data_IF_410196128955
#
_entry.id   IF_410196128955
#
_cell.length_a   1.000
_cell.length_b   1.000
_cell.length_c   1.000
_cell.angle_alpha   90.00
_cell.angle_beta   90.00
_cell.angle_gamma   90.00
#
_symmetry.space_group_name_H-M   'P 1'
#
loop_
_entity.id
_entity.type
_entity.pdbx_description
1 polymer ?
#
# COMPACT_ATOMS: atom_id res chain seq x y z
N UNK A 1 5.23 -12.03 20.05
CA UNK A 1 4.78 -13.49 20.81
C UNK A 1 3.55 -13.70 19.93
N UNK A 2 3.90 -14.39 19.11
CA UNK A 2 3.24 -15.38 18.46
C UNK A 2 2.34 -15.37 17.10
N UNK A 3 2.71 -15.59 16.07
CA UNK A 3 2.19 -15.63 14.94
C UNK A 3 0.96 -16.11 15.20
N UNK A 4 -0.36 -15.87 14.34
CA UNK A 4 -1.97 -16.61 14.46
C UNK A 4 -1.76 -16.21 12.80
N UNK A 5 -2.30 -18.05 12.31
CA UNK A 5 -2.62 -17.87 10.68
C UNK A 5 -4.42 -17.82 10.90
N UNK A 6 -5.03 -16.87 10.14
CA UNK A 6 -6.24 -16.43 9.59
C UNK A 6 -5.94 -16.30 8.19
N UNK A 7 -6.76 -17.57 7.56
CA UNK A 7 -6.71 -17.84 6.23
C UNK A 7 -7.81 -16.63 5.36
N UNK A 8 -7.25 -16.30 4.53
CA UNK A 8 -8.68 -15.61 3.51
C UNK A 8 -9.58 -16.26 3.28
N UNK A 9 -10.81 -15.65 4.12
CA UNK A 9 -12.21 -16.57 3.40
C UNK A 9 -13.00 -14.81 3.46
N UNK A 10 -13.69 -14.00 2.75
CA UNK A 10 -14.49 -13.00 2.91
C UNK A 10 -15.89 -13.12 4.47
N UNK A 11 -15.37 -12.17 4.75
CA UNK A 11 -16.60 -11.96 6.05
C UNK A 11 -16.09 -11.89 7.23
N UNK A 12 -15.30 -11.90 7.75
CA UNK A 12 -15.32 -11.35 9.10
C UNK A 12 -15.40 -10.32 9.06
N UNK A 13 -16.29 -9.99 10.25
CA UNK A 13 -16.93 -8.27 10.87
C UNK A 13 -16.20 -7.50 12.09
N UNK A 14 -14.96 -7.74 12.43
CA UNK A 14 -14.06 -7.46 12.78
C UNK A 14 -12.40 -7.78 12.79
N UNK A 15 -12.38 -7.05 11.16
CA UNK A 15 -11.31 -7.29 10.51
C UNK A 15 -9.93 -6.58 11.44
N UNK A 16 -9.29 -6.85 12.87
CA UNK A 16 -7.79 -5.95 13.03
C UNK A 16 -7.50 -5.74 11.94
N UNK A 17 -7.20 -4.50 11.90
CA UNK A 17 -6.43 -3.58 11.06
C UNK A 17 -4.92 -4.72 11.01
N UNK A 18 -4.29 -4.71 10.14
CA UNK A 18 -3.16 -5.70 9.76
C UNK A 18 -2.00 -4.56 8.49
N UNK A 19 -1.35 -4.28 8.84
CA UNK A 19 -0.76 -3.67 7.75
C UNK A 19 0.06 -4.53 6.62
N UNK A 20 0.13 -4.02 5.60
CA UNK A 20 0.48 -4.67 4.63
C UNK A 20 1.80 -4.88 4.85
N UNK A 21 2.85 -5.34 4.26
CA UNK A 21 4.22 -6.10 4.25
C UNK A 21 4.85 -5.42 3.22
N UNK A 22 5.88 -4.98 3.42
CA UNK A 22 6.84 -4.39 2.08
C UNK A 22 7.01 -5.57 1.15
N UNK A 23 7.01 -6.42 0.68
CA UNK A 23 6.93 -7.51 -0.22
C UNK A 23 5.68 -7.83 -0.56
N UNK A 24 4.71 -7.54 -0.17
CA UNK A 24 3.48 -7.85 -0.41
C UNK A 24 2.86 -6.49 -1.71
N UNK A 25 3.02 -5.46 -1.40
CA UNK A 25 3.37 -3.92 -1.28
C UNK A 25 4.03 -4.13 -3.17
N UNK A 26 5.33 -4.96 -2.26
CA UNK A 26 6.68 -4.81 -4.21
C UNK A 26 5.62 -5.74 -5.03
N UNK A 27 4.60 -7.06 -4.62
CA UNK A 27 4.37 -7.92 -5.43
C UNK A 27 3.08 -7.19 -6.11
N UNK A 28 2.34 -6.51 -5.50
CA UNK A 28 1.21 -5.40 -5.89
C UNK A 28 1.66 -4.24 -7.18
N UNK A 29 2.77 -3.96 -6.84
CA UNK A 29 3.76 -2.75 -8.01
C UNK A 29 3.10 -3.48 -8.70
N UNK A 30 5.02 -4.80 -9.22
CA UNK A 30 5.00 -5.26 -9.96
C UNK A 30 3.47 -5.92 -11.62
N UNK A 31 2.77 -6.54 -10.26
CA UNK A 31 1.35 -6.73 -10.97
C UNK A 31 0.40 -5.36 -11.25
N UNK A 32 0.71 -4.45 -11.03
CA UNK A 32 -0.54 -3.59 -11.74
C UNK A 32 0.53 -3.33 -12.80
N UNK A 33 1.84 -2.92 -12.26
CA UNK A 33 3.09 -2.53 -13.94
C UNK A 33 3.04 -3.64 -15.00
N UNK A 34 2.41 -4.92 -14.75
CA UNK A 34 2.40 -5.48 -15.66
C UNK A 34 0.60 -5.36 -16.78
N UNK A 35 -0.14 -4.70 -15.71
CA UNK A 35 -1.71 -4.20 -16.02
C UNK A 35 -1.19 -2.80 -16.82
N UNK A 36 -0.20 -2.61 -17.04
CA UNK A 36 0.05 -0.70 -17.86
C UNK A 36 -0.42 0.15 -16.76
N UNK A 37 -0.05 -0.11 -15.75
CA UNK A 37 -0.65 1.27 -14.76
C UNK A 37 1.13 2.14 -14.53
N UNK A 38 0.87 2.98 -14.76
CA UNK A 38 2.29 3.76 -14.32
C UNK A 38 2.05 4.73 -12.83
N UNK A 39 1.21 4.45 -12.36
CA UNK A 39 0.76 4.74 -11.21
C UNK A 39 0.25 3.88 -10.21
N UNK A 40 0.87 3.82 -9.02
CA UNK A 40 0.13 2.81 -7.96
C UNK A 40 -1.44 2.79 -7.31
N UNK A 41 -1.87 1.99 -7.13
CA UNK A 41 -3.37 1.86 -6.70
C UNK A 41 -3.42 1.36 -5.20
N UNK A 42 -3.36 2.53 -4.25
CA UNK A 42 -3.05 1.69 -2.46
C UNK A 42 -4.69 0.80 -2.25
N UNK A 43 -3.63 -0.09 -1.56
CA UNK A 43 -4.84 -1.17 -1.52
C UNK A 43 -5.39 -1.07 0.28
N UNK A 44 -5.94 -1.85 0.66
CA UNK A 44 -6.60 -1.67 2.37
C UNK A 44 -5.18 -2.21 2.71
N UNK A 45 -5.25 -1.47 4.31
CA UNK A 45 -3.59 -2.00 4.67
C UNK A 45 -2.03 -1.44 4.77
N UNK A 46 -2.00 -0.83 3.14
CA UNK A 46 -1.19 0.01 3.32
C UNK A 46 -0.24 1.00 3.66
N UNK A 47 0.30 1.61 3.80
CA UNK A 47 1.11 2.87 4.88
C UNK A 47 1.95 3.50 3.71
N UNK A 48 1.86 4.97 4.08
CA UNK A 48 2.89 5.60 2.80
C UNK A 48 4.43 5.35 3.07
N UNK A 49 4.56 5.28 4.12
CA UNK A 49 5.81 4.31 4.65
C UNK A 49 6.18 2.76 4.41
N UNK A 50 5.06 2.06 3.98
CA UNK A 50 5.73 0.76 3.60
C UNK A 50 5.55 0.27 1.84
N UNK A 51 4.97 1.69 1.82
CA UNK A 51 4.88 1.51 -0.19
C UNK A 51 6.40 2.35 -0.37
N UNK A 52 6.23 3.54 0.15
CA UNK A 52 7.57 4.12 -0.01
C UNK A 52 9.44 3.17 0.07
N UNK A 53 9.45 2.10 0.93
CA UNK A 53 9.74 1.61 1.60
C UNK A 53 9.88 -0.08 -0.07
N UNK A 54 8.59 -0.26 0.25
CA UNK A 54 8.73 -1.12 -1.75
C UNK A 54 8.98 -0.59 -2.37
N UNK A 55 8.61 0.79 -2.77
CA UNK A 55 8.96 1.29 -4.16
C UNK A 55 10.56 1.81 -4.60
N UNK A 56 11.17 2.13 -3.69
CA UNK A 56 12.29 3.02 -3.52
C UNK A 56 11.74 4.63 -3.50
N UNK A 57 10.85 4.83 -3.40
CA UNK A 57 10.50 6.43 -3.59
C UNK A 57 10.50 7.32 -2.71
N UNK A 58 11.20 8.04 -2.14
CA UNK A 58 11.34 8.25 -0.74
C UNK A 58 9.99 9.13 -0.24
N UNK A 59 9.42 9.16 1.46
CA UNK A 59 8.52 9.76 1.55
C UNK A 59 7.95 11.28 1.04
N UNK A 60 8.71 11.65 0.70
CA UNK A 60 8.77 13.38 0.97
C UNK A 60 8.55 13.77 -1.17
N UNK A 61 9.37 12.58 -1.31
CA UNK A 61 8.68 12.84 -3.20
C UNK A 61 7.07 12.28 -3.15
N UNK A 62 6.39 11.14 -2.71
CA UNK A 62 5.47 10.65 -2.81
C UNK A 62 4.81 11.62 -2.62
N UNK A 63 4.98 12.50 -1.64
CA UNK A 63 4.07 13.89 -0.73
C UNK A 63 3.96 14.54 -1.84
N UNK A 64 5.41 14.55 -2.28
CA UNK A 64 5.20 15.98 -3.36
C UNK A 64 4.68 16.24 -4.27
N UNK A 65 4.62 14.73 -4.80
CA UNK A 65 4.20 14.44 -6.37
C UNK A 65 2.83 14.32 -6.18
N UNK A 66 2.02 13.92 -5.15
CA UNK A 66 0.70 13.76 -5.05
C UNK A 66 0.09 14.62 -4.51
N UNK A 67 0.63 15.60 -3.75
CA UNK A 67 -0.09 16.39 -3.31
C UNK A 67 -0.64 16.37 -1.83
N UNK A 68 -0.15 15.12 -0.73
CA UNK A 68 -0.58 14.59 0.26
C UNK A 68 -0.41 15.81 1.59
N UNK A 69 -1.45 16.13 1.98
CA UNK A 69 -1.20 17.15 2.99
C UNK A 69 -1.16 16.53 4.44
N UNK A 70 -1.23 15.16 4.38
CA UNK A 70 -0.84 14.70 5.32
C UNK A 70 -0.76 13.31 5.26
N UNK A 71 0.75 12.52 5.48
CA UNK A 71 0.98 11.20 5.39
C UNK A 71 0.59 10.69 5.87
N UNK A 72 0.12 10.47 7.26
CA UNK A 72 -0.69 9.79 7.59
C UNK A 72 -1.73 9.12 7.68
N UNK A 73 -2.62 9.64 6.61
CA UNK A 73 -3.65 9.66 6.13
C UNK A 73 -4.06 9.46 4.52
N UNK A 74 -3.80 8.45 3.87
CA UNK A 74 -4.44 7.83 3.19
C UNK A 74 -5.06 6.66 2.75
N UNK A 75 -6.00 6.55 1.73
CA UNK A 75 -6.90 6.02 1.52
C UNK A 75 -7.16 5.09 0.59
N UNK A 76 -7.13 3.83 0.81
CA UNK A 76 -7.31 2.49 -0.38
C UNK A 76 -8.42 2.91 -1.36
N UNK A 77 -7.89 2.71 -2.39
CA UNK A 77 -8.70 2.74 -3.92
C UNK A 77 -7.99 4.06 -4.48
N UNK A 78 -7.51 4.77 -3.86
CA UNK A 78 -6.75 6.18 -4.21
C UNK A 78 -5.30 5.73 -5.01
N UNK A 79 -4.92 6.81 -5.81
CA UNK A 79 -3.94 6.87 -6.60
C UNK A 79 -2.33 7.52 -6.46
N UNK A 80 -1.24 6.95 -6.57
CA UNK A 80 0.32 7.04 -5.91
C UNK A 80 0.95 7.39 -7.60
N UNK A 81 1.07 8.47 -7.76
CA UNK A 81 2.10 8.90 -9.59
C UNK A 81 3.50 8.43 -9.18
N UNK A 82 4.17 8.33 -9.94
CA UNK A 82 6.20 7.98 -9.87
C UNK A 82 5.97 6.64 -9.77
N UNK A 83 5.38 5.56 -10.31
CA UNK A 83 5.69 4.18 -10.12
C UNK A 83 6.40 3.69 -11.72
#
# INVERSE_FOLDING_TARGET
MTELLAMVNGQDCYNEWVANTVEEIQATIEKQKGQNLDEYIIQWGDTLWAISQASGIPIDELVAINGIQNADLIYAGDTLKGF
#
